data_IF_002752496927
#
_entry.id   IF_002752496927
#
_cell.length_a   1.000
_cell.length_b   1.000
_cell.length_c   1.000
_cell.angle_alpha   90.00
_cell.angle_beta   90.00
_cell.angle_gamma   90.00
#
_symmetry.space_group_name_H-M   'P 1'
#
loop_
_entity.id
_entity.type
_entity.pdbx_description
1 polymer ?
#
# COMPACT_ATOMS: atom_id res chain seq x y z
N UNK A 1 49.23 -24.50 -7.74
CA UNK A 1 48.34 -24.65 -6.32
C UNK A 1 48.16 -22.37 -6.49
N UNK A 2 47.02 -22.08 -6.84
CA UNK A 2 46.40 -21.42 -7.48
C UNK A 2 45.25 -20.67 -8.38
N UNK A 3 44.47 -21.37 -8.08
CA UNK A 3 43.24 -20.94 -8.82
C UNK A 3 42.24 -19.84 -8.67
N UNK A 4 42.64 -19.21 -9.74
CA UNK A 4 41.79 -17.55 -9.79
C UNK A 4 40.19 -18.22 -9.85
N UNK A 5 39.70 -17.97 -8.83
CA UNK A 5 38.60 -18.01 -8.17
C UNK A 5 37.80 -16.50 -8.66
N UNK A 6 37.96 -16.05 -9.65
CA UNK A 6 36.99 -15.03 -10.08
C UNK A 6 35.70 -15.08 -10.93
N UNK A 7 35.41 -16.26 -10.54
CA UNK A 7 33.99 -16.66 -11.04
C UNK A 7 33.11 -17.33 -9.83
N UNK A 8 31.29 -16.98 -10.25
CA UNK A 8 30.72 -17.25 -9.07
C UNK A 8 30.60 -16.09 -7.67
N UNK A 9 30.17 -14.63 -7.84
CA UNK A 9 29.66 -13.84 -7.31
C UNK A 9 28.54 -13.57 -8.05
N UNK A 10 27.40 -14.66 -7.73
CA UNK A 10 26.06 -14.23 -8.31
C UNK A 10 25.71 -13.20 -8.63
N UNK A 11 25.16 -14.09 -9.52
CA UNK A 11 24.12 -13.62 -10.72
C UNK A 11 22.48 -14.37 -9.95
N UNK A 12 22.47 -14.12 -8.44
CA UNK A 12 21.16 -14.19 -7.56
C UNK A 12 20.50 -12.80 -7.96
N UNK A 13 20.14 -11.64 -8.43
CA UNK A 13 19.44 -10.46 -8.90
C UNK A 13 18.57 -10.68 -9.52
N UNK A 14 18.28 -11.89 -10.55
CA UNK A 14 17.38 -11.94 -11.88
C UNK A 14 16.67 -13.01 -11.48
N UNK A 15 16.22 -12.91 -10.69
CA UNK A 15 14.68 -13.96 -10.41
C UNK A 15 13.93 -13.78 -9.27
N UNK A 16 13.98 -12.26 -8.76
CA UNK A 16 12.91 -11.98 -8.28
C UNK A 16 11.65 -12.25 -9.48
N UNK A 17 11.18 -13.39 -9.49
CA UNK A 17 10.03 -13.90 -10.16
C UNK A 17 9.27 -12.47 -9.99
N UNK A 18 8.88 -12.18 -11.03
CA UNK A 18 7.36 -10.95 -11.78
C UNK A 18 6.42 -11.76 -11.25
N UNK A 19 5.67 -12.38 -10.18
CA UNK A 19 4.68 -12.66 -9.59
C UNK A 19 4.64 -11.19 -8.94
N UNK A 20 4.49 -9.98 -10.00
CA UNK A 20 4.03 -8.32 -9.33
C UNK A 20 3.24 -9.05 -8.01
N UNK A 21 3.79 -8.66 -6.84
CA UNK A 21 2.80 -8.53 -5.86
C UNK A 21 1.73 -7.66 -5.92
N UNK A 22 0.40 -8.09 -6.08
CA UNK A 22 -0.57 -7.65 -6.29
C UNK A 22 -0.65 -6.33 -5.09
N UNK A 23 0.02 -5.45 -4.97
CA UNK A 23 0.50 -4.83 -3.98
C UNK A 23 -0.19 -3.31 -4.64
N UNK A 24 -0.60 -2.44 -3.72
CA UNK A 24 -1.05 -1.27 -3.88
C UNK A 24 -0.54 -0.27 -2.78
N UNK A 25 -0.27 0.76 -3.26
CA UNK A 25 0.02 1.88 -2.26
C UNK A 25 -1.19 3.08 -2.55
N UNK A 26 -1.22 3.52 -1.10
CA UNK A 26 -2.17 4.51 -1.08
C UNK A 26 -1.65 5.72 0.16
N UNK A 27 -2.35 6.76 0.28
CA UNK A 27 -2.39 7.88 0.88
C UNK A 27 -2.22 9.30 0.16
N UNK A 28 -1.70 9.81 0.76
CA UNK A 28 -2.34 11.28 -0.15
C UNK A 28 -0.98 11.49 -0.97
N UNK A 29 -1.54 12.40 -1.94
CA UNK A 29 -0.29 12.97 -3.01
C UNK A 29 0.64 13.93 -2.65
N UNK A 30 2.50 13.66 -2.83
CA UNK A 30 2.90 13.06 -3.44
C UNK A 30 3.43 11.13 -2.58
N UNK A 31 3.18 11.12 -1.51
CA UNK A 31 3.87 10.56 -0.70
C UNK A 31 3.11 8.93 -1.24
N UNK A 32 2.06 8.62 -1.68
CA UNK A 32 2.02 7.26 -2.23
C UNK A 32 2.62 7.04 -3.75
N UNK A 33 2.85 8.04 -4.38
CA UNK A 33 3.42 7.59 -5.41
C UNK A 33 4.78 7.24 -5.33
N UNK A 34 5.49 8.35 -4.22
CA UNK A 34 6.89 7.82 -3.61
C UNK A 34 7.15 6.53 -3.02
N UNK A 35 6.00 6.27 -2.49
CA UNK A 35 5.60 4.51 -1.62
C UNK A 35 5.89 3.61 -2.77
N UNK A 36 5.04 4.03 -3.78
CA UNK A 36 4.54 3.07 -4.93
C UNK A 36 6.07 2.46 -5.23
N UNK A 37 6.92 3.58 -5.82
CA UNK A 37 8.23 3.20 -6.34
C UNK A 37 9.60 2.69 -5.54
N UNK A 38 9.49 3.26 -4.08
CA UNK A 38 9.96 2.45 -3.12
C UNK A 38 9.58 1.06 -2.92
N UNK A 39 8.45 0.54 -3.15
CA UNK A 39 7.74 -0.49 -2.77
C UNK A 39 7.67 -1.67 -4.10
N UNK A 40 7.76 -1.11 -5.04
CA UNK A 40 7.43 -2.13 -6.21
C UNK A 40 6.04 -1.68 -6.24
N UNK A 41 5.29 -0.90 -5.62
CA UNK A 41 3.17 -1.46 -5.41
C UNK A 41 2.88 -0.43 -6.53
N UNK A 42 1.46 -0.66 -7.29
CA UNK A 42 1.03 0.19 -8.00
C UNK A 42 0.40 1.03 -7.27
N UNK A 43 0.43 2.32 -7.92
CA UNK A 43 -0.43 3.25 -7.01
C UNK A 43 -1.58 3.64 -8.11
N UNK A 44 -3.08 4.20 -7.83
CA UNK A 44 -3.91 4.14 -8.58
C UNK A 44 -3.97 4.43 -10.25
N UNK A 45 -3.44 4.65 -10.68
CA UNK A 45 -3.37 5.43 -12.37
C UNK A 45 -2.95 3.97 -12.86
N UNK A 46 -1.64 3.10 -12.39
CA UNK A 46 -1.60 1.66 -12.58
C UNK A 46 -2.17 0.58 -12.19
N UNK A 47 -3.26 0.45 -11.37
CA UNK A 47 -4.09 -0.43 -11.47
C UNK A 47 -4.12 -0.91 -12.32
N UNK A 48 -5.05 -0.62 -13.32
CA UNK A 48 -6.02 -1.18 -14.39
C UNK A 48 -4.62 -1.87 -15.34
N UNK A 49 -3.45 -1.49 -15.34
CA UNK A 49 -2.37 -2.12 -16.07
C UNK A 49 -1.57 -2.96 -15.34
N UNK A 50 -1.56 -3.30 -13.91
CA UNK A 50 -1.42 -4.25 -13.40
C UNK A 50 -2.56 -5.46 -12.91
N UNK A 51 -3.71 -5.36 -13.64
CA UNK A 51 -4.40 -6.35 -13.57
C UNK A 51 -4.80 -6.43 -12.01
N UNK A 52 -5.02 -5.08 -11.07
CA UNK A 52 -5.09 -5.59 -10.10
C UNK A 52 -6.85 -4.86 -9.69
N UNK A 53 -7.55 -3.42 -10.80
CA UNK A 53 -8.65 -3.75 -10.88
C UNK A 53 -9.04 -3.19 -12.89
N UNK A 54 -10.01 -3.94 -13.13
CA UNK A 54 -10.60 -4.28 -14.57
C UNK A 54 -11.45 -2.94 -14.73
N UNK A 55 -11.38 -1.75 -13.62
CA UNK A 55 -12.17 -0.26 -13.95
C UNK A 55 -11.36 0.95 -13.54
N UNK A 56 -11.71 1.51 -15.08
CA UNK A 56 -11.39 2.79 -15.25
C UNK A 56 -11.24 3.74 -13.97
N UNK A 57 -10.16 4.28 -13.29
CA UNK A 57 -10.18 4.72 -11.82
C UNK A 57 -10.75 6.85 -11.82
N UNK A 58 -10.95 6.80 -12.75
CA UNK A 58 -10.56 8.32 -13.13
C UNK A 58 -12.20 8.85 -13.05
N UNK A 59 -13.25 7.86 -13.35
CA UNK A 59 -14.80 8.07 -13.74
C UNK A 59 -15.19 7.52 -11.94
N UNK A 60 -14.98 6.22 -11.90
CA UNK A 60 -15.20 5.79 -10.48
C UNK A 60 -14.30 4.66 -9.62
N UNK A 61 -13.30 6.05 -9.30
CA UNK A 61 -12.43 5.76 -8.33
C UNK A 61 -13.33 4.91 -7.24
N UNK A 62 -14.00 5.12 -6.59
CA UNK A 62 -14.80 4.21 -5.27
C UNK A 62 -14.74 2.62 -5.39
N UNK A 63 -14.99 2.61 -6.63
CA UNK A 63 -15.59 0.87 -6.88
C UNK A 63 -14.13 0.61 -7.49
N UNK A 64 -12.98 1.12 -7.97
CA UNK A 64 -12.03 0.86 -8.53
C UNK A 64 -11.54 0.55 -7.01
N UNK A 65 -11.24 1.21 -6.05
CA UNK A 65 -10.63 1.08 -5.15
C UNK A 65 -10.82 0.01 -4.44
N UNK A 66 -12.37 -0.46 -3.95
CA UNK A 66 -13.17 -1.56 -3.58
C UNK A 66 -12.41 -3.10 -4.12
N UNK A 67 -11.84 -2.90 -5.26
CA UNK A 67 -11.40 -3.79 -6.28
C UNK A 67 -10.42 -4.56 -6.01
N UNK A 68 -9.31 -2.99 -6.00
CA UNK A 68 -7.72 -3.08 -5.54
C UNK A 68 -7.59 -3.86 -4.09
N UNK A 69 -8.43 -3.05 -3.23
CA UNK A 69 -8.00 -3.23 -2.22
C UNK A 69 -8.54 -4.75 -1.65
N UNK A 70 -9.15 -4.93 -2.37
CA UNK A 70 -9.93 -6.50 -2.22
C UNK A 70 -8.94 -7.52 -2.77
N UNK A 71 -8.37 -7.32 -3.88
CA UNK A 71 -7.46 -8.28 -4.58
C UNK A 71 -6.31 -7.93 -4.18
N UNK A 72 -5.32 -6.99 -3.67
CA UNK A 72 -4.48 -6.08 -3.13
C UNK A 72 -3.79 -7.63 -2.72
N UNK A 73 -2.53 -8.33 -2.55
CA UNK A 73 -1.93 -8.72 -1.21
C UNK A 73 -1.84 -8.27 -0.20
N UNK A 74 -0.97 -7.07 -0.26
CA UNK A 74 -0.21 -5.95 0.76
C UNK A 74 -0.82 -4.52 0.04
N UNK A 75 -1.05 -3.74 1.20
CA UNK A 75 -1.49 -2.22 0.98
C UNK A 75 -0.50 -1.86 1.88
N UNK A 76 0.09 -0.40 1.15
CA UNK A 76 1.46 0.12 1.73
C UNK A 76 0.80 1.60 1.95
N UNK A 77 0.20 1.71 3.32
CA UNK A 77 -0.62 3.06 3.33
C UNK A 77 0.35 4.43 3.82
N UNK A 78 0.61 4.98 3.11
CA UNK A 78 1.54 6.69 3.36
C UNK A 78 0.59 7.41 4.37
N UNK A 79 1.10 7.40 5.63
CA UNK A 79 0.57 8.58 6.97
C UNK A 79 1.14 9.65 6.90
N UNK A 80 2.17 9.86 5.84
CA UNK A 80 2.56 11.63 5.99
C UNK A 80 1.28 12.54 5.48
N UNK A 81 1.66 13.70 6.04
CA UNK A 81 0.38 14.79 6.34
C UNK A 81 -1.20 14.19 6.90
N UNK A 82 -1.01 13.13 7.82
CA UNK A 82 -1.52 12.58 8.41
C UNK A 82 -1.19 12.70 9.57
N UNK A 83 -0.86 13.68 10.73
CA UNK A 83 -0.62 13.67 12.22
C UNK A 83 -1.63 13.34 12.99
N UNK A 84 -2.73 12.96 12.79
CA UNK A 84 -4.21 12.88 13.70
C UNK A 84 -4.88 11.76 12.74
N UNK A 85 -4.10 10.14 13.40
CA UNK A 85 -4.94 8.74 12.27
C UNK A 85 -6.31 8.56 13.02
N UNK A 86 -6.75 8.57 13.97
CA UNK A 86 -7.93 8.43 14.61
C UNK A 86 -8.89 9.41 13.66
N UNK A 87 -8.57 10.60 14.41
CA UNK A 87 -9.61 11.94 13.42
C UNK A 87 -9.74 11.75 11.97
N UNK A 88 -8.37 10.95 11.34
CA UNK A 88 -8.77 11.00 9.78
C UNK A 88 -9.65 9.72 9.29
N UNK A 89 -9.57 8.47 10.14
CA UNK A 89 -10.54 7.56 10.14
C UNK A 89 -11.68 8.05 10.72
N UNK A 90 -12.21 8.98 11.54
CA UNK A 90 -13.31 9.51 11.35
C UNK A 90 -14.05 10.41 10.57
N UNK A 91 -13.42 10.93 9.81
CA UNK A 91 -13.90 11.46 8.43
C UNK A 91 -13.93 11.07 7.29
N UNK A 92 -13.22 10.26 6.95
CA UNK A 92 -13.09 8.82 6.15
C UNK A 92 -14.36 8.07 6.18
N UNK A 93 -15.59 8.34 7.39
CA UNK A 93 -16.67 7.41 6.92
C UNK A 93 -17.74 8.25 5.95
N UNK A 94 -17.41 9.34 6.05
CA UNK A 94 -18.49 10.45 4.83
C UNK A 94 -18.31 9.68 3.58
N UNK A 95 -17.21 8.72 3.05
CA UNK A 95 -16.77 8.09 1.96
C UNK A 95 -16.16 8.93 1.37
N UNK A 96 -15.96 8.47 0.05
CA UNK A 96 -14.78 8.99 -1.37
C UNK A 96 -15.69 10.07 -1.55
N UNK A 97 -15.63 11.62 -1.13
CA UNK A 97 -15.77 12.69 -1.90
C UNK A 97 -14.80 13.80 -1.83
N UNK A 98 -14.83 14.88 -2.62
CA UNK A 98 -13.80 16.16 -3.16
C UNK A 98 -13.20 16.15 -1.71
N UNK A 99 -11.83 16.06 -1.27
CA UNK A 99 -11.33 16.40 -0.38
C UNK A 99 -11.17 15.45 0.73
N UNK A 100 -11.95 14.23 1.05
CA UNK A 100 -12.08 13.09 1.95
C UNK A 100 -11.70 11.82 1.11
N UNK A 101 -10.64 11.44 -0.25
CA UNK A 101 -9.91 10.36 -0.42
C UNK A 101 -9.28 9.45 0.56
N UNK A 102 -8.06 10.54 0.60
CA UNK A 102 -6.91 9.84 1.44
C UNK A 102 -7.87 9.08 2.91
N UNK A 103 -8.70 10.00 3.56
CA UNK A 103 -9.38 9.84 4.74
C UNK A 103 -10.23 8.38 4.88
N UNK A 104 -10.88 8.66 3.25
CA UNK A 104 -11.88 7.44 3.00
C UNK A 104 -10.77 5.90 3.22
N UNK A 105 -9.86 6.34 2.29
CA UNK A 105 -9.39 5.05 2.08
C UNK A 105 -8.50 4.14 3.38
N UNK A 106 -8.51 5.06 4.26
CA UNK A 106 -7.76 4.82 5.55
C UNK A 106 -8.93 4.45 6.31
N UNK A 107 -10.07 5.06 6.44
CA UNK A 107 -11.08 4.17 7.19
C UNK A 107 -11.56 3.20 6.49
N UNK A 108 -11.36 2.75 5.62
CA UNK A 108 -11.94 1.33 5.13
C UNK A 108 -10.89 0.48 5.57
N UNK A 109 -9.66 1.30 5.35
CA UNK A 109 -8.32 -0.13 5.48
C UNK A 109 -8.88 0.02 7.30
N UNK A 110 -8.67 0.08 8.15
CA UNK A 110 -8.42 0.51 9.28
C UNK A 110 -10.13 -0.26 10.01
N UNK A 111 -11.19 -0.33 9.09
CA UNK A 111 -12.43 -0.32 9.84
C UNK A 111 -12.68 -2.39 9.69
N UNK A 112 -11.70 -2.76 8.38
CA UNK A 112 -11.86 -3.94 7.70
C UNK A 112 -10.50 -4.63 8.84
N UNK A 113 -11.15 -5.89 9.36
CA UNK A 113 -10.39 -6.27 9.80
C UNK A 113 -9.13 -7.21 8.87
N UNK A 114 -9.68 -8.15 7.57
CA UNK A 114 -9.23 -8.27 6.68
C UNK A 114 -8.20 -7.65 5.62
N UNK A 115 -8.76 -6.20 5.78
CA UNK A 115 -7.74 -5.47 5.32
C UNK A 115 -6.78 -4.98 6.11
N UNK A 116 -7.38 -4.22 7.15
CA UNK A 116 -5.90 -3.76 8.16
C UNK A 116 -4.67 -5.20 8.03
N UNK A 117 -5.07 -6.42 8.37
CA UNK A 117 -4.31 -7.36 8.63
C UNK A 117 -3.03 -7.63 7.44
N UNK A 118 -3.67 -6.68 6.11
CA UNK A 118 -2.65 -6.91 4.82
C UNK A 118 -2.00 -5.48 4.83
N UNK A 119 -2.31 -4.49 5.54
CA UNK A 119 -1.91 -3.08 5.38
C UNK A 119 -0.44 -2.83 6.80
N UNK A 120 0.37 -2.47 5.42
CA UNK A 120 1.54 -1.60 6.24
C UNK A 120 1.54 -0.03 6.44
N UNK A 121 1.79 0.18 7.47
CA UNK A 121 1.98 1.75 7.42
C UNK A 121 3.71 2.17 7.52
N UNK A 122 3.73 3.46 6.88
CA UNK A 122 4.57 4.04 6.11
C UNK A 122 4.12 5.78 6.89
N UNK A 123 5.19 6.23 7.49
CA UNK A 123 5.79 7.81 7.87
C UNK A 123 7.40 8.05 7.53
N UNK A 124 7.40 9.16 6.33
CA UNK A 124 8.57 9.70 6.09
C UNK A 124 9.51 8.46 5.74
N UNK A 125 9.01 7.59 4.75
CA UNK A 125 9.13 6.35 4.20
C UNK A 125 9.91 5.53 4.77
N UNK A 126 9.53 5.24 6.05
CA UNK A 126 9.53 4.22 7.13
C UNK A 126 8.61 3.56 7.47
N UNK A 127 8.69 2.11 7.32
CA UNK A 127 7.20 1.34 8.05
C UNK A 127 7.60 1.84 9.41
N UNK A 128 6.31 1.76 10.13
CA UNK A 128 5.65 2.26 11.44
C UNK A 128 4.81 0.93 11.99
N UNK A 129 4.39 1.16 12.87
CA UNK A 129 3.27 0.18 13.57
C UNK A 129 1.91 0.85 13.40
N UNK A 130 1.50 -0.66 13.23
CA UNK A 130 -0.24 -0.41 12.65
C UNK A 130 -0.50 0.90 13.84
N UNK A 131 -1.30 2.15 13.88
CA UNK A 131 -2.11 2.95 14.57
C UNK A 131 -3.49 2.49 15.09
N UNK A 132 -3.59 1.05 14.53
CA UNK A 132 -4.98 0.33 14.80
C UNK A 132 -4.69 -0.76 15.69
N UNK A 133 -4.04 -1.25 15.57
CA UNK A 133 -3.31 -2.67 16.43
C UNK A 133 -3.27 -2.00 18.02
N UNK A 134 -3.96 -3.24 18.89
CA UNK A 134 -4.16 -3.32 20.41
C UNK A 134 -2.37 -3.59 20.29
N UNK A 135 -1.73 -3.26 21.61
CA UNK A 135 -0.61 -3.59 21.80
C UNK A 135 -0.22 -5.02 21.58
N UNK A 136 0.94 -5.71 21.45
CA UNK A 136 0.88 -7.46 21.25
C UNK A 136 0.43 -7.57 22.74
N UNK A 137 -1.00 -8.59 22.84
CA UNK A 137 -0.98 -9.50 24.03
C UNK A 137 0.39 -9.73 24.54
N UNK A 138 1.08 -9.77 25.90
CA UNK A 138 1.90 -10.21 26.37
C UNK A 138 1.62 -11.92 26.36
N UNK A 139 2.68 -12.41 26.20
CA UNK A 139 2.39 -13.90 26.36
C UNK A 139 3.60 -14.32 27.53
#
# INVERSE_FOLDING_TARGET
MGINHAESISYHLLEFSTAYYRAIALGKDPHFKSLAKYTGAAHYRQWKKADITHRTVERHFGRAFHQAVERAERIYFALDDIPNVVEAVRRGKAGFQFGTMTQAELHHSATQPALLRKTVFFRGGKEVASPFAAPPESV
#
